data_IF_392728215051
#
_entry.id   IF_392728215051
#
_cell.length_a   1.000
_cell.length_b   1.000
_cell.length_c   1.000
_cell.angle_alpha   90.00
_cell.angle_beta   90.00
_cell.angle_gamma   90.00
#
_symmetry.space_group_name_H-M   'P 1'
#
loop_
_entity.id
_entity.type
_entity.pdbx_description
1 polymer ?
#
# COMPACT_ATOMS: atom_id res chain seq x y z
N UNK A 1 14.53 1.42 1.88
CA UNK A 1 15.02 1.56 3.40
C UNK A 1 16.17 0.90 4.08
N UNK A 2 16.23 -0.36 3.46
CA UNK A 2 17.33 -1.02 4.04
C UNK A 2 18.57 -0.46 4.07
N UNK A 3 19.22 0.21 3.03
CA UNK A 3 20.59 0.81 2.83
C UNK A 3 20.92 2.17 3.87
N UNK A 4 19.85 2.91 3.85
CA UNK A 4 19.61 3.96 4.60
C UNK A 4 19.51 4.25 6.51
N UNK A 5 19.01 2.50 6.60
CA UNK A 5 19.18 2.65 8.31
C UNK A 5 20.23 2.35 8.54
N UNK A 6 21.09 1.08 8.00
CA UNK A 6 22.44 0.80 7.72
C UNK A 6 23.29 1.78 7.97
N UNK A 7 23.49 3.11 6.76
CA UNK A 7 24.10 4.18 7.00
C UNK A 7 24.39 5.08 7.64
N UNK A 8 22.94 4.90 8.91
CA UNK A 8 22.67 5.63 10.17
C UNK A 8 21.77 7.14 9.48
N UNK A 9 21.82 7.15 8.14
CA UNK A 9 20.98 8.07 7.84
C UNK A 9 19.61 8.50 8.40
N UNK A 10 19.15 7.15 8.24
CA UNK A 10 17.18 6.70 9.01
C UNK A 10 17.80 5.93 10.41
N UNK A 11 17.14 5.86 11.16
CA UNK A 11 17.31 5.39 12.43
C UNK A 11 15.54 4.75 12.50
N UNK A 12 15.72 3.48 12.29
CA UNK A 12 14.62 2.17 12.88
C UNK A 12 14.40 2.26 14.21
N UNK A 13 13.17 3.03 14.43
CA UNK A 13 12.59 3.16 16.15
C UNK A 13 11.95 1.32 16.58
N UNK A 14 11.58 1.19 15.80
CA UNK A 14 10.71 -0.06 15.97
C UNK A 14 10.36 -1.12 15.00
N UNK A 15 9.91 -2.73 14.71
CA UNK A 15 9.55 -3.50 13.82
C UNK A 15 9.33 -4.17 14.24
N UNK A 16 7.43 -4.27 13.87
CA UNK A 16 6.97 -5.63 13.96
C UNK A 16 5.86 -5.72 13.46
N UNK A 17 5.55 -7.42 13.10
CA UNK A 17 4.86 -7.84 12.00
C UNK A 17 2.96 -7.42 12.70
N UNK A 18 2.13 -7.39 11.75
CA UNK A 18 0.81 -7.27 12.47
C UNK A 18 0.50 -9.19 11.87
N UNK A 19 -0.55 -9.65 12.91
CA UNK A 19 -0.89 -10.86 12.85
C UNK A 19 -2.11 -10.39 11.52
N UNK A 20 -1.87 -11.57 10.83
CA UNK A 20 -3.10 -11.81 10.24
C UNK A 20 -3.61 -10.65 9.39
N UNK A 21 -2.70 -9.16 9.24
CA UNK A 21 -3.09 -8.28 9.15
C UNK A 21 -4.44 -7.22 9.40
N UNK A 22 -4.39 -8.21 10.57
CA UNK A 22 -5.77 -7.31 11.77
C UNK A 22 -5.50 -5.64 11.63
N UNK A 23 -5.95 -5.10 10.83
CA UNK A 23 -6.66 -3.47 11.31
C UNK A 23 -6.56 -3.19 12.69
N UNK A 24 -7.61 -4.09 13.77
CA UNK A 24 -7.35 -3.52 14.86
C UNK A 24 -6.04 -3.97 15.81
N UNK A 25 -5.09 -4.92 15.93
CA UNK A 25 -4.19 -5.45 16.11
C UNK A 25 -3.13 -4.74 15.63
N UNK A 26 -3.07 -3.82 14.29
CA UNK A 26 -2.01 -3.17 13.85
C UNK A 26 -2.17 -1.92 14.37
N UNK A 27 -3.25 -1.32 15.00
CA UNK A 27 -3.67 0.05 15.43
C UNK A 27 -2.90 -0.16 16.96
N UNK A 28 -3.43 -1.39 17.44
CA UNK A 28 -2.65 -1.47 18.72
C UNK A 28 -1.28 -1.57 18.80
N UNK A 29 -0.38 -1.86 18.20
CA UNK A 29 0.62 -2.47 17.97
C UNK A 29 1.51 -1.03 18.37
N UNK A 30 0.74 -0.19 16.53
CA UNK A 30 1.80 0.96 16.34
C UNK A 30 1.21 1.98 17.42
N UNK A 31 -0.22 1.82 18.37
CA UNK A 31 0.22 2.82 19.50
C UNK A 31 0.92 2.33 20.52
N UNK A 32 1.39 1.07 20.83
CA UNK A 32 2.35 0.88 21.49
C UNK A 32 4.10 0.91 20.86
N UNK A 33 4.30 1.13 20.13
CA UNK A 33 5.09 1.53 19.30
C UNK A 33 5.30 3.28 19.10
N UNK A 34 4.39 3.94 19.15
CA UNK A 34 4.33 5.51 19.18
C UNK A 34 4.71 5.93 20.88
N UNK A 35 3.97 5.39 21.72
CA UNK A 35 4.50 5.39 23.05
C UNK A 35 5.81 5.08 23.72
N UNK A 36 6.94 3.96 23.14
CA UNK A 36 7.85 3.48 23.14
C UNK A 36 9.00 4.70 21.96
N UNK A 37 8.38 5.26 21.34
CA UNK A 37 8.89 6.36 20.73
C UNK A 37 8.55 7.84 21.36
N UNK A 38 7.73 7.80 22.31
CA UNK A 38 7.45 9.34 22.79
C UNK A 38 7.13 10.25 22.17
N UNK A 39 6.62 9.83 21.11
CA UNK A 39 5.29 10.40 19.83
C UNK A 39 6.47 11.19 18.92
N UNK A 40 8.01 10.53 19.04
CA UNK A 40 8.75 10.94 17.91
C UNK A 40 8.99 9.63 16.87
N UNK A 41 8.28 10.04 15.58
CA UNK A 41 8.25 9.58 14.76
C UNK A 41 8.50 10.64 13.10
N UNK A 42 9.00 10.39 12.28
CA UNK A 42 9.10 10.89 11.10
C UNK A 42 8.10 10.24 9.93
N UNK A 43 7.90 9.16 10.03
CA UNK A 43 7.24 7.91 8.87
C UNK A 43 7.21 6.60 9.80
N UNK A 44 6.17 6.17 9.20
CA UNK A 44 5.28 5.04 9.63
C UNK A 44 5.14 3.96 7.92
N UNK A 45 5.99 2.82 7.83
CA UNK A 45 6.09 2.54 6.74
C UNK A 45 5.41 0.98 6.67
N UNK A 46 3.58 1.10 6.85
CA UNK A 46 2.44 0.29 6.69
C UNK A 46 2.48 -0.53 5.55
N UNK A 47 2.40 -2.44 5.58
CA UNK A 47 2.38 -2.96 4.76
C UNK A 47 1.13 -2.79 3.40
N UNK A 48 0.15 -2.33 3.87
CA UNK A 48 -1.18 -2.26 3.29
C UNK A 48 -1.97 -1.18 3.92
N UNK A 49 -2.56 -0.85 3.02
CA UNK A 49 -3.79 0.66 2.95
C UNK A 49 -4.92 0.28 4.76
N UNK A 50 -5.15 -0.93 5.01
CA UNK A 50 -5.83 -1.03 6.25
C UNK A 50 -4.94 -0.93 7.51
N UNK A 51 -3.68 -1.46 7.70
CA UNK A 51 -2.37 -1.49 8.43
C UNK A 51 -2.17 0.52 8.51
N UNK A 52 -2.39 1.03 7.44
CA UNK A 52 -1.35 2.12 7.25
C UNK A 52 -2.82 3.37 7.82
N UNK A 53 -4.14 3.13 7.13
CA UNK A 53 -5.20 3.83 7.97
C UNK A 53 -5.68 3.64 9.46
N UNK A 54 -5.19 2.51 9.86
CA UNK A 54 -5.05 2.35 11.42
C UNK A 54 -4.05 3.09 12.33
N UNK A 55 -2.93 2.91 11.42
CA UNK A 55 -2.06 3.78 12.69
C UNK A 55 -2.38 5.51 11.87
N UNK A 56 -3.04 5.58 10.90
CA UNK A 56 -4.00 7.80 10.87
C UNK A 56 -4.48 7.97 11.72
N UNK A 57 -5.69 6.68 12.52
CA UNK A 57 -6.12 6.58 13.69
C UNK A 57 -5.58 7.23 14.70
N UNK A 58 -4.73 6.63 15.07
CA UNK A 58 -3.40 6.68 16.37
C UNK A 58 -3.10 8.17 16.09
N UNK A 59 -2.58 8.67 14.94
CA UNK A 59 -1.72 9.49 14.79
C UNK A 59 -2.96 11.18 14.76
N UNK A 60 -3.50 10.70 14.80
CA UNK A 60 -4.91 11.72 14.61
C UNK A 60 -5.44 11.81 16.30
N UNK A 61 -5.45 10.88 17.01
CA UNK A 61 -5.81 11.13 18.55
C UNK A 61 -4.82 11.61 19.35
N UNK A 62 -3.51 11.35 18.71
CA UNK A 62 -2.16 12.06 18.59
C UNK A 62 -1.94 13.31 18.59
N UNK A 63 -2.35 13.94 17.78
CA UNK A 63 -2.45 15.46 17.16
C UNK A 63 -0.89 15.08 16.19
N UNK A 64 -1.05 13.96 15.66
CA UNK A 64 0.58 13.89 14.88
C UNK A 64 0.17 13.33 13.67
N UNK A 65 -1.36 13.32 12.81
CA UNK A 65 -2.01 13.15 11.68
C UNK A 65 -1.13 14.49 10.72
N UNK A 66 -0.40 14.44 9.68
CA UNK A 66 -0.15 15.13 8.75
C UNK A 66 1.06 15.88 9.17
N UNK A 67 1.99 15.66 9.88
CA UNK A 67 3.40 15.35 10.51
C UNK A 67 4.09 14.39 10.42
N UNK A 68 3.63 13.03 10.75
CA UNK A 68 3.79 11.87 10.45
C UNK A 68 3.80 11.23 9.04
N UNK A 69 4.33 10.95 8.13
CA UNK A 69 4.06 10.04 6.92
C UNK A 69 3.56 8.76 7.08
N UNK A 70 2.85 8.39 6.15
CA UNK A 70 2.67 7.25 6.45
C UNK A 70 2.03 6.81 4.84
N UNK A 71 2.79 5.22 4.68
CA UNK A 71 2.56 4.78 3.41
C UNK A 71 1.69 3.67 3.29
N UNK A 72 0.53 3.15 2.62
CA UNK A 72 0.02 2.48 2.18
C UNK A 72 0.35 1.52 1.46
N UNK A 73 -0.50 0.69 0.69
CA UNK A 73 -0.21 -0.48 -0.52
C UNK A 73 -2.11 -0.74 -0.82
N UNK A 74 -2.47 -1.21 -1.91
CA UNK A 74 -3.78 -1.55 -2.47
C UNK A 74 -4.47 -0.97 -3.75
N UNK A 75 -4.54 0.52 -3.14
CA UNK A 75 -5.25 1.78 -3.78
C UNK A 75 -6.81 1.53 -3.69
N UNK A 76 -6.90 0.56 -2.28
CA UNK A 76 -8.91 1.00 -2.17
C UNK A 76 -9.15 2.38 -1.85
N UNK A 77 -10.24 2.20 -1.89
CA UNK A 77 -11.25 4.27 -1.95
C UNK A 77 -10.51 4.78 -0.96
N UNK A 78 -11.12 4.10 -0.06
CA UNK A 78 -10.44 4.44 1.50
C UNK A 78 -8.77 5.08 1.43
N UNK A 79 -8.33 3.99 0.62
CA UNK A 79 -6.32 4.27 0.42
C UNK A 79 -6.34 5.85 -0.23
N UNK A 80 -7.30 6.01 -1.38
CA UNK A 80 -6.79 7.19 -2.11
C UNK A 80 -7.65 8.35 -1.68
N UNK A 81 -8.92 7.91 -0.87
CA UNK A 81 -9.46 8.93 -0.34
C UNK A 81 -8.41 9.74 0.25
N UNK A 82 -7.58 9.04 1.89
CA UNK A 82 -6.48 9.51 2.86
C UNK A 82 -5.65 10.11 1.60
N UNK A 83 -5.13 9.47 0.83
CA UNK A 83 -4.13 10.49 -0.12
C UNK A 83 -4.53 11.59 -0.36
N UNK A 84 -5.77 11.95 -0.76
CA UNK A 84 -6.59 13.64 -1.13
C UNK A 84 -6.53 14.13 0.08
N UNK A 85 -6.88 13.09 1.14
CA UNK A 85 -7.02 14.33 2.53
C UNK A 85 -5.77 14.46 3.16
N UNK A 86 -4.57 13.87 3.05
CA UNK A 86 -3.14 13.94 3.32
C UNK A 86 -2.87 13.39 4.33
N UNK A 87 -4.04 12.15 4.79
CA UNK A 87 -3.84 10.97 5.88
C UNK A 87 -2.49 10.33 5.77
N UNK A 88 -2.91 9.53 4.17
CA UNK A 88 -1.74 9.02 3.60
C UNK A 88 -0.87 9.32 2.55
N UNK A 89 0.69 9.04 3.23
CA UNK A 89 1.54 9.74 2.12
C UNK A 89 1.40 9.44 0.20
N UNK A 90 1.43 7.97 0.59
CA UNK A 90 1.11 7.32 -0.59
C UNK A 90 0.74 6.10 -0.49
N UNK A 91 0.13 5.33 -1.43
CA UNK A 91 0.36 4.17 -1.63
C UNK A 91 0.48 3.11 -3.02
N UNK A 92 0.28 2.22 -3.70
CA UNK A 92 1.19 1.46 -3.95
C UNK A 92 0.29 0.58 -4.68
N UNK A 93 -0.38 1.10 -6.23
CA UNK A 93 -1.40 0.14 -7.26
C UNK A 93 -0.94 -0.81 -7.77
N UNK A 94 -1.64 -2.15 -7.65
CA UNK A 94 -1.15 -3.58 -7.93
C UNK A 94 -3.06 -3.77 -8.68
N UNK A 95 -2.41 -3.58 -10.40
CA UNK A 95 -3.26 -4.32 -10.85
C UNK A 95 -4.14 -5.35 -11.28
N UNK A 96 -5.07 -5.52 -9.98
CA UNK A 96 -5.38 -7.25 -9.63
C UNK A 96 -5.84 -8.06 -10.42
N UNK A 97 -6.74 -6.83 -11.80
CA UNK A 97 -7.32 -7.41 -13.11
C UNK A 97 -5.93 -7.71 -14.25
N UNK A 98 -4.94 -7.26 -14.31
CA UNK A 98 -3.86 -8.00 -14.31
C UNK A 98 -3.30 -8.86 -13.70
N UNK A 99 -3.20 -8.88 -12.81
CA UNK A 99 -2.54 -10.67 -12.02
C UNK A 99 -3.36 -11.57 -12.24
N UNK A 100 -5.00 -11.19 -12.00
CA UNK A 100 -6.17 -12.26 -12.23
C UNK A 100 -6.05 -13.28 -13.70
N UNK A 101 -5.65 -12.26 -14.65
CA UNK A 101 -5.35 -12.42 -16.23
C UNK A 101 -3.85 -13.35 -16.79
N UNK A 102 -2.91 -13.14 -15.76
CA UNK A 102 -1.39 -13.67 -15.65
C UNK A 102 -1.64 -15.17 -15.24
N UNK A 103 -2.44 -14.90 -13.93
CA UNK A 103 -2.51 -16.26 -12.98
C UNK A 103 -3.41 -16.88 -14.09
N UNK A 104 -4.25 -16.95 -14.46
CA UNK A 104 -5.40 -17.75 -15.73
C UNK A 104 -4.89 -18.31 -16.91
N UNK A 105 -4.20 -17.21 -17.47
CA UNK A 105 -3.13 -17.66 -18.82
C UNK A 105 -2.36 -19.09 -18.42
N UNK A 106 -1.43 -18.77 -17.02
CA UNK A 106 -0.92 -19.80 -16.74
C UNK A 106 -1.19 -20.83 -16.42
N UNK A 107 -2.38 -21.04 -15.55
CA UNK A 107 -3.21 -22.38 -15.00
C UNK A 107 -3.93 -22.68 -16.84
N UNK A 108 -3.70 -22.15 -18.15
CA UNK A 108 -4.55 -22.43 -18.91
C UNK A 108 -3.23 -23.20 -19.72
N UNK A 109 -2.16 -22.76 -19.41
CA UNK A 109 -1.41 -23.27 -20.03
C UNK A 109 -0.43 -24.35 -19.96
N UNK A 110 -0.94 -24.78 -18.43
CA UNK A 110 -0.87 -25.77 -17.60
C UNK A 110 -1.56 -27.05 -17.84
N UNK A 111 -3.02 -26.66 -18.12
CA UNK A 111 -3.83 -27.70 -18.54
C UNK A 111 -3.89 -28.16 -19.48
N UNK A 112 -3.32 -27.43 -20.78
CA UNK A 112 -3.68 -27.97 -22.04
C UNK A 112 -1.91 -28.69 -22.36
N UNK A 113 -1.18 -28.42 -21.41
CA UNK A 113 0.03 -29.02 -21.56
C UNK A 113 1.01 -27.97 -22.20
N UNK A 114 0.65 -27.20 -22.53
CA UNK A 114 1.22 -26.30 -23.28
C UNK A 114 2.21 -25.23 -22.47
N UNK A 115 4.10 -24.94 -23.41
CA UNK A 115 4.74 -23.97 -22.75
C UNK A 115 4.22 -22.57 -22.05
N UNK A 116 4.58 -22.18 -20.89
CA UNK A 116 4.39 -20.87 -20.62
C UNK A 116 5.38 -20.13 -21.20
N UNK A 117 5.30 -18.99 -21.79
CA UNK A 117 6.18 -18.10 -22.37
C UNK A 117 5.84 -16.74 -22.13
N UNK A 118 5.04 -16.45 -20.98
CA UNK A 118 4.54 -14.62 -20.53
C UNK A 118 5.68 -14.72 -19.27
N UNK A 119 6.30 -15.62 -18.43
CA UNK A 119 7.00 -15.28 -17.48
C UNK A 119 8.31 -14.44 -17.31
N UNK A 120 8.37 -13.59 -16.62
CA UNK A 120 8.94 -12.59 -16.88
C UNK A 120 10.13 -12.39 -15.37
N UNK A 121 9.92 -13.20 -14.92
CA UNK A 121 10.91 -13.71 -13.70
C UNK A 121 10.88 -14.73 -12.94
N UNK A 122 11.47 -14.41 -12.17
CA UNK A 122 11.72 -15.94 -10.82
C UNK A 122 11.57 -15.45 -9.64
N UNK A 123 10.90 -15.95 -9.27
CA UNK A 123 10.48 -16.33 -7.51
C UNK A 123 10.59 -17.76 -6.41
N UNK A 124 11.80 -16.94 -5.71
CA UNK A 124 12.27 -18.41 -4.83
C UNK A 124 11.56 -18.71 -3.67
N UNK A 125 10.61 -19.94 -3.93
CA UNK A 125 10.50 -20.64 -2.78
C UNK A 125 10.81 -21.26 -1.24
N UNK A 126 12.20 -21.02 -1.64
CA UNK A 126 13.13 -21.62 -0.44
C UNK A 126 13.71 -22.91 -1.48
N UNK A 127 13.08 -23.40 -2.11
CA UNK A 127 13.97 -24.93 -2.60
C UNK A 127 14.52 -24.69 -4.09
N UNK A 128 13.39 -23.51 -5.08
CA UNK A 128 13.88 -23.56 -6.81
C UNK A 128 13.43 -21.79 -6.61
N UNK A 129 14.13 -21.94 -7.85
CA UNK A 129 13.50 -20.58 -8.69
C UNK A 129 12.71 -20.71 -9.38
N UNK A 130 11.05 -20.08 -9.04
CA UNK A 130 9.88 -20.86 -10.22
C UNK A 130 9.67 -19.59 -11.11
N UNK A 131 9.74 -19.99 -12.29
CA UNK A 131 9.44 -18.64 -13.24
C UNK A 131 8.33 -18.22 -13.19
N UNK A 132 7.74 -16.91 -12.93
CA UNK A 132 7.37 -15.84 -12.29
C UNK A 132 6.50 -14.69 -13.45
N UNK A 133 5.23 -14.52 -13.49
CA UNK A 133 4.73 -13.75 -13.97
C UNK A 133 5.09 -12.08 -13.17
N UNK A 134 5.93 -11.41 -13.03
CA UNK A 134 5.92 -10.68 -12.32
C UNK A 134 5.46 -9.37 -12.79
N UNK A 135 4.54 -8.77 -12.42
CA UNK A 135 3.87 -7.19 -12.72
C UNK A 135 4.63 -6.25 -11.94
N UNK A 136 4.56 -5.33 -12.48
CA UNK A 136 5.55 -4.08 -12.17
C UNK A 136 4.08 -3.07 -11.60
N UNK A 137 4.70 -3.03 -10.23
CA UNK A 137 3.23 -2.33 -9.48
C UNK A 137 3.63 -0.57 -9.70
N UNK A 138 2.71 0.43 -9.40
CA UNK A 138 2.59 2.21 -9.46
C UNK A 138 2.87 2.55 -8.34
N UNK A 139 3.83 3.36 -7.99
CA UNK A 139 3.67 3.91 -6.94
C UNK A 139 2.41 5.03 -6.95
N UNK A 140 1.57 5.35 -6.16
CA UNK A 140 0.44 6.50 -6.14
C UNK A 140 1.12 7.38 -5.01
N UNK A 141 0.54 8.76 -5.24
CA UNK A 141 0.45 9.84 -4.11
C UNK A 141 -0.33 11.04 -5.02
N UNK A 142 -0.87 11.76 -4.07
CA UNK A 142 -1.88 12.83 -4.64
C UNK A 142 -2.05 13.28 -6.08
N UNK A 143 -0.55 13.32 -6.71
CA UNK A 143 -0.59 13.66 -8.20
C UNK A 143 -0.69 12.92 -9.38
N UNK A 144 -1.06 11.61 -8.68
CA UNK A 144 -1.37 10.25 -9.82
C UNK A 144 -2.64 9.65 -9.49
N UNK A 145 -2.91 9.86 -8.30
CA UNK A 145 -4.19 9.31 -8.47
C UNK A 145 -5.68 8.48 -9.12
N UNK A 146 -5.39 10.04 -10.27
CA UNK A 146 -6.26 9.59 -11.07
C UNK A 146 -6.01 8.10 -12.35
N UNK A 147 -4.50 8.22 -11.88
CA UNK A 147 -4.42 6.69 -13.15
C UNK A 147 -5.04 5.30 -12.74
N UNK A 148 -5.29 5.31 -11.22
CA UNK A 148 -5.95 4.26 -10.46
C UNK A 148 -7.55 4.36 -11.15
N UNK A 149 -7.92 5.66 -11.19
CA UNK A 149 -9.72 5.69 -12.05
C UNK A 149 -9.63 5.70 -13.34
N UNK A 150 -8.97 5.92 -13.80
CA UNK A 150 -8.69 5.72 -15.35
C UNK A 150 -8.47 4.32 -15.83
N UNK A 151 -7.97 3.75 -15.14
CA UNK A 151 -7.68 2.05 -15.17
C UNK A 151 -9.20 1.68 -15.06
N UNK A 152 -10.09 1.90 -14.39
CA UNK A 152 -11.14 1.64 -13.87
C UNK A 152 -10.95 0.59 -12.85
N UNK A 153 -10.07 0.38 -12.27
CA UNK A 153 -9.52 -0.27 -10.39
C UNK A 153 -10.56 0.18 -9.43
N UNK A 154 -10.86 1.74 -9.39
CA UNK A 154 -11.89 2.39 -8.30
C UNK A 154 -12.57 2.96 -9.45
N UNK A 155 -13.92 3.78 -8.63
CA UNK A 155 -14.60 4.52 -9.30
C UNK A 155 -14.45 6.54 -8.70
N UNK A 156 -14.35 7.17 -9.44
CA UNK A 156 -14.72 8.40 -9.08
C UNK A 156 -15.19 8.85 -7.47
N UNK A 157 -16.56 8.04 -7.73
CA UNK A 157 -18.10 8.34 -6.91
C UNK A 157 -17.83 7.68 -5.56
N UNK A 158 -16.89 6.27 -5.34
CA UNK A 158 -16.42 5.55 -4.25
C UNK A 158 -15.10 6.56 -3.92
N UNK A 159 -14.17 7.19 -4.20
CA UNK A 159 -13.61 7.62 -4.04
C UNK A 159 -14.09 9.05 -3.04
N UNK A 160 -14.78 10.15 -4.36
CA UNK A 160 -15.15 11.02 -3.62
C UNK A 160 -16.38 11.16 -2.96
N UNK A 161 -16.85 9.84 -2.67
CA UNK A 161 -18.11 9.79 -1.16
C UNK A 161 -17.19 9.87 0.24
N UNK A 162 -15.61 9.94 0.13
CA UNK A 162 -15.25 9.35 1.17
C UNK A 162 -14.31 10.44 1.24
N UNK A 163 -13.38 11.48 0.25
CA UNK A 163 -12.92 12.37 0.48
C UNK A 163 -13.77 13.73 0.44
N UNK A 164 -15.42 13.60 -0.36
CA UNK A 164 -15.71 14.91 -0.33
C UNK A 164 -15.44 15.06 -1.43
N UNK A 165 -16.60 15.57 -2.43
CA UNK A 165 -16.72 16.37 -3.80
C UNK A 165 -15.73 17.21 -3.98
N UNK A 166 -15.76 18.36 -3.18
CA UNK A 166 -14.39 19.80 -3.02
C UNK A 166 -13.17 19.24 -3.15
N UNK A 167 -12.58 17.71 -1.99
CA UNK A 167 -11.49 17.88 -1.69
C UNK A 167 -11.17 17.20 -3.07
N UNK A 168 -11.92 16.06 -3.63
CA UNK A 168 -11.97 15.58 -5.29
C UNK A 168 -11.51 16.53 -6.15
N UNK A 169 -12.43 18.06 -6.44
CA UNK A 169 -12.29 18.86 -7.33
C UNK A 169 -11.02 19.74 -6.91
N UNK A 170 -10.55 19.75 -5.49
CA UNK A 170 -9.11 20.52 -5.61
C UNK A 170 -7.82 19.91 -6.08
N UNK A 171 -8.22 18.27 -6.03
CA UNK A 171 -7.02 17.58 -6.81
C UNK A 171 -7.53 16.96 -8.30
N UNK A 172 -8.41 17.44 -8.33
CA UNK A 172 -8.70 16.88 -10.25
C UNK A 172 -8.53 15.25 -10.45
N UNK A 173 -9.60 15.10 -9.79
CA UNK A 173 -10.39 13.83 -9.73
C UNK A 173 -11.89 14.52 -9.90
#
# INVERSE_FOLDING_TARGET
LRPLIKSGSYKLVDDQAVPDWDNAKGGVIFEQQLTKAGGKLDAVVSANEGLGLAAVAVLKKNKLNGKVCVSGQDATADGLAAILTGDLSNTVYKAVKQEANGAADLAIALIKGTKVTNATGKTNDGKRDVPSVLLVPVGITKANVKVVIADGFQTRAAVCKIATEAVCKKNGI
#
